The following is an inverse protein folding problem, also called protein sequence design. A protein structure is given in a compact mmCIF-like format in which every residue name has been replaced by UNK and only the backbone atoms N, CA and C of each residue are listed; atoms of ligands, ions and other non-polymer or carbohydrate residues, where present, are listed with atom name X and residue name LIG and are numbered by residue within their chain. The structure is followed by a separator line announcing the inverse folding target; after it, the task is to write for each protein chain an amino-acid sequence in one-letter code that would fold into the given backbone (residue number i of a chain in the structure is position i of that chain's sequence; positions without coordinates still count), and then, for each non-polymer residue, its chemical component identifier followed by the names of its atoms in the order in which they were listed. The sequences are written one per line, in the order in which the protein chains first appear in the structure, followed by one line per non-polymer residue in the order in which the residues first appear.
data_IF_397442798322
#
_entry.id   IF_397442798322
#
_cell.length_a   1.000
_cell.length_b   1.000
_cell.length_c   1.000
_cell.angle_alpha   90.00
_cell.angle_beta   90.00
_cell.angle_gamma   90.00
#
_symmetry.space_group_name_H-M   'P 1'
#
loop_
_entity.id
_entity.type
_entity.pdbx_description
1 polymer ?
#
# COMPACT_ATOMS: atom_id res chain seq x y z
N UNK A 1 -9.48 10.66 9.81
CA UNK A 1 -8.94 10.65 8.74
C UNK A 1 -10.23 10.30 7.19
N UNK A 2 -10.04 10.41 6.76
CA UNK A 2 -10.41 10.17 5.38
C UNK A 2 -9.68 9.42 4.46
N UNK A 3 -10.14 8.14 3.46
CA UNK A 3 -9.08 7.65 2.49
C UNK A 3 -10.06 6.66 1.26
N UNK A 4 -8.82 6.21 0.58
CA UNK A 4 -9.56 4.96 0.01
C UNK A 4 -8.72 4.01 -0.01
N UNK A 5 -9.29 3.23 -0.20
CA UNK A 5 -8.11 1.57 -0.08
C UNK A 5 -8.79 0.88 -2.05
N UNK A 6 -7.98 1.87 -3.18
CA UNK A 6 -8.58 1.96 -4.01
C UNK A 6 -8.75 0.10 -4.54
N UNK A 7 -9.28 -0.11 -5.93
CA UNK A 7 -9.43 -1.27 -6.04
C UNK A 7 -9.42 -2.02 -7.73
N UNK A 8 -8.90 -2.21 -8.56
CA UNK A 8 -9.10 -2.22 -9.94
C UNK A 8 -9.97 -3.49 -9.92
N UNK A 9 -11.11 -2.76 -11.44
CA UNK A 9 -11.96 -3.84 -11.44
C UNK A 9 -11.79 -4.67 -12.83
N UNK A 10 -11.64 -5.80 -12.79
CA UNK A 10 -10.89 -7.09 -13.57
C UNK A 10 -10.55 -7.80 -12.89
N UNK A 11 -9.69 -8.43 -13.26
CA UNK A 11 -8.53 -9.17 -12.62
C UNK A 11 -8.27 -9.01 -11.27
N UNK A 12 -8.90 -10.15 -9.82
CA UNK A 12 -8.06 -9.47 -8.96
C UNK A 12 -6.67 -9.77 -8.42
N UNK A 13 -6.22 -10.58 -9.40
CA UNK A 13 -4.33 -10.46 -9.35
C UNK A 13 -3.54 -9.48 -10.06
N UNK A 14 -4.02 -8.39 -11.12
CA UNK A 14 -4.35 -7.14 -11.41
C UNK A 14 -3.90 -6.26 -9.89
N UNK A 15 -2.52 -5.87 -9.44
CA UNK A 15 -2.03 -5.02 -8.79
C UNK A 15 -1.95 -3.71 -9.41
N UNK A 16 -2.30 -2.28 -8.20
CA UNK A 16 -2.69 -0.94 -8.93
C UNK A 16 -0.88 -0.60 -8.46
N UNK A 17 -0.80 -0.28 -10.07
CA UNK A 17 0.47 0.23 -10.45
C UNK A 17 0.18 1.95 -9.95
N UNK A 18 1.96 2.53 -10.19
CA UNK A 18 2.31 4.07 -9.77
C UNK A 18 1.45 5.10 -10.33
N UNK A 19 0.97 4.99 -11.51
CA UNK A 19 0.58 5.62 -12.95
C UNK A 19 -1.35 5.88 -12.15
N UNK A 20 -1.80 4.52 -11.89
CA UNK A 20 -3.04 4.58 -11.08
C UNK A 20 -3.07 5.26 -9.89
N UNK A 21 -1.90 5.15 -8.68
CA UNK A 21 -2.14 5.94 -7.80
C UNK A 21 -2.17 7.46 -7.94
N UNK A 22 -1.07 7.91 -8.54
CA UNK A 22 -0.83 9.57 -9.16
C UNK A 22 -2.20 9.73 -10.04
N UNK A 23 -2.79 9.00 -10.57
CA UNK A 23 -4.26 9.24 -11.61
C UNK A 23 -5.29 9.38 -9.98
N UNK A 24 -5.76 8.67 -9.22
CA UNK A 24 -6.84 8.68 -7.84
C UNK A 24 -5.99 9.69 -7.37
N UNK A 25 -5.00 10.22 -6.70
CA UNK A 25 -4.40 11.25 -6.27
C UNK A 25 -5.01 12.60 -6.59
N UNK A 26 -5.28 12.75 -8.08
CA UNK A 26 -5.31 14.07 -9.34
C UNK A 26 -6.78 13.97 -9.10
N UNK A 27 -7.48 13.26 -9.01
CA UNK A 27 -9.08 13.04 -9.18
C UNK A 27 -9.65 13.47 -8.28
N UNK A 28 -8.93 13.23 -6.71
CA UNK A 28 -9.34 13.58 -5.11
C UNK A 28 -9.14 14.72 -5.32
N UNK A 29 -7.55 15.34 -5.62
CA UNK A 29 -6.98 16.58 -5.56
C UNK A 29 -8.25 17.70 -5.84
N UNK A 30 -8.73 17.39 -7.42
CA UNK A 30 -9.72 18.26 -7.74
C UNK A 30 -11.28 18.52 -7.55
N UNK A 31 -11.56 17.24 -6.74
CA UNK A 31 -12.73 16.99 -5.88
C UNK A 31 -12.86 17.51 -4.30
N UNK A 32 -11.95 17.76 -4.02
CA UNK A 32 -11.46 18.10 -2.35
C UNK A 32 -11.39 19.35 -1.85
N UNK A 33 -12.14 19.83 -1.11
CA UNK A 33 -11.45 21.24 -0.53
C UNK A 33 -10.30 21.12 -0.33
N UNK A 34 -9.34 21.93 -0.50
CA UNK A 34 -7.96 21.93 -0.24
C UNK A 34 -7.59 22.55 1.00
N UNK A 35 -6.32 21.66 1.38
CA UNK A 35 -5.99 21.61 3.02
C UNK A 35 -6.33 20.67 3.34
N UNK A 36 -7.13 19.48 3.27
CA UNK A 36 -7.76 18.61 4.53
C UNK A 36 -6.82 17.38 3.43
N UNK A 37 -6.43 16.07 4.72
CA UNK A 37 -5.62 15.06 4.75
C UNK A 37 -6.64 13.94 3.82
N UNK A 38 -6.03 13.32 2.90
CA UNK A 38 -6.73 12.39 2.54
C UNK A 38 -5.56 11.03 2.54
N UNK A 39 -5.89 9.90 2.45
CA UNK A 39 -5.51 8.87 3.12
C UNK A 39 -5.90 7.97 1.47
N UNK A 40 -3.95 7.32 0.93
CA UNK A 40 -4.07 6.83 -0.22
C UNK A 40 -3.72 5.21 0.54
N UNK A 41 -4.48 3.95 0.62
CA UNK A 41 -4.07 2.97 1.26
C UNK A 41 -4.13 2.13 0.39
N UNK A 42 -2.70 1.43 0.28
CA UNK A 42 -2.04 0.12 -0.46
C UNK A 42 -2.16 -1.06 -0.10
N UNK A 43 -2.52 -2.45 -0.60
CA UNK A 43 -2.06 -3.23 0.24
C UNK A 43 -1.41 -4.12 -0.84
N UNK A 44 -0.79 -5.18 -0.28
CA UNK A 44 0.30 -6.44 -0.95
C UNK A 44 0.84 -7.13 0.33
N UNK A 45 1.53 -7.94 -0.24
CA UNK A 45 2.89 -7.95 0.48
C UNK A 45 4.27 -7.99 0.46
N UNK A 46 5.03 -7.47 1.64
CA UNK A 46 6.25 -7.10 1.95
C UNK A 46 7.66 -7.90 2.00
N UNK A 47 8.46 -8.22 1.60
CA UNK A 47 9.54 -8.86 1.95
C UNK A 47 9.88 -8.45 3.50
N UNK A 48 9.52 -8.60 4.52
CA UNK A 48 9.20 -8.14 5.93
C UNK A 48 10.68 -8.18 6.25
N UNK A 49 11.87 -9.60 6.19
CA UNK A 49 13.16 -9.94 5.90
C UNK A 49 13.99 -9.61 5.71
N UNK A 50 13.64 -8.58 4.12
CA UNK A 50 14.59 -7.55 3.54
C UNK A 50 14.57 -6.27 3.21
N UNK A 51 14.68 -5.63 4.65
CA UNK A 51 14.32 -3.67 4.06
C UNK A 51 14.42 -3.35 2.92
N UNK A 52 15.81 -3.60 2.58
CA UNK A 52 16.02 -3.04 1.09
C UNK A 52 14.81 -3.48 -0.08
N UNK A 53 14.67 -4.56 0.38
CA UNK A 53 13.89 -4.77 -1.11
C UNK A 53 12.34 -4.09 -0.93
N UNK A 54 11.54 -4.23 0.49
CA UNK A 54 10.73 -3.48 0.70
C UNK A 54 10.68 -2.29 0.73
N UNK A 55 11.84 -1.76 0.88
CA UNK A 55 12.09 0.12 0.65
C UNK A 55 11.96 -0.20 -1.35
N UNK A 56 12.55 -0.51 -2.00
CA UNK A 56 12.50 -1.04 -3.28
C UNK A 56 11.05 -1.17 -3.87
N UNK A 57 10.65 -1.76 -2.94
CA UNK A 57 9.03 -1.83 -3.15
C UNK A 57 8.12 -0.95 -3.12
N UNK A 58 8.08 -0.40 -2.05
CA UNK A 58 7.05 0.61 -1.01
C UNK A 58 7.78 2.35 -1.52
N UNK A 59 8.63 2.72 -1.34
CA UNK A 59 9.19 3.80 -1.80
C UNK A 59 8.28 4.89 -3.05
N UNK A 60 8.80 3.88 -4.02
CA UNK A 60 7.92 4.02 -5.24
C UNK A 60 6.70 4.59 -5.12
N UNK A 61 5.67 3.87 -4.65
CA UNK A 61 4.29 3.93 -3.96
C UNK A 61 4.10 5.23 -3.33
N UNK A 62 5.16 5.15 -2.21
CA UNK A 62 4.87 6.55 -1.03
C UNK A 62 5.17 7.64 -1.96
N UNK A 63 6.19 7.78 -3.13
CA UNK A 63 6.23 9.17 -3.94
C UNK A 63 5.21 9.29 -5.29
N UNK A 64 4.39 8.07 -5.63
CA UNK A 64 3.37 8.63 -6.56
C UNK A 64 2.38 9.13 -5.28
N UNK A 65 1.73 9.34 -3.66
CA UNK A 65 0.95 9.50 -3.65
C UNK A 65 0.22 8.47 -2.15
N UNK A 66 1.01 7.38 -2.51
CA UNK A 66 0.33 6.46 -1.09
C UNK A 66 0.92 6.86 0.46
N UNK A 67 0.08 6.57 1.28
CA UNK A 67 0.10 7.01 2.63
C UNK A 67 0.03 6.06 3.34
N UNK A 68 -0.46 5.05 3.18
CA UNK A 68 -0.80 3.64 4.29
C UNK A 68 -0.48 2.23 3.44
N UNK A 69 0.13 1.63 4.30
CA UNK A 69 0.04 0.24 3.79
C UNK A 69 -0.53 -0.91 4.88
N UNK A 70 -1.17 -1.55 4.03
CA UNK A 70 -1.80 -2.86 5.04
C UNK A 70 -0.92 -4.25 4.38
N UNK A 71 -0.70 -4.74 4.64
CA UNK A 71 0.49 -6.36 5.16
C UNK A 71 -1.17 -7.45 4.85
N UNK A 72 -1.24 -7.97 3.40
CA UNK A 72 -2.23 -8.33 3.21
C UNK A 72 -1.73 -10.02 2.59
N UNK A 73 -1.35 -11.13 3.41
CA UNK A 73 -0.94 -12.36 3.45
C UNK A 73 -1.84 -13.24 3.14
N UNK A 74 -2.69 -13.03 1.67
CA UNK A 74 -3.74 -13.44 1.42
C UNK A 74 -3.56 -15.01 1.27
N UNK A 75 -1.79 -15.67 0.66
CA UNK A 75 -1.94 -16.38 -0.35
C UNK A 75 -1.85 -17.75 0.42
N UNK A 76 -2.08 -18.87 -0.23
CA UNK A 76 -2.57 -19.98 0.43
C UNK A 76 -0.85 -20.57 0.89
N UNK A 77 -0.78 -21.21 2.43
CA UNK A 77 0.12 -21.63 3.00
C UNK A 77 0.82 -20.85 4.04
N UNK A 78 0.35 -19.33 4.16
CA UNK A 78 0.61 -18.26 5.02
C UNK A 78 -0.20 -19.01 6.59
N UNK A 79 0.70 -19.38 7.73
CA UNK A 79 0.08 -19.82 9.10
C UNK A 79 0.27 -18.55 9.90
N UNK A 80 -0.45 -19.11 10.96
CA UNK A 80 -0.38 -17.89 12.23
C UNK A 80 1.30 -17.85 12.72
N UNK A 81 2.38 -18.19 12.50
CA UNK A 81 3.62 -18.05 13.03
C UNK A 81 3.98 -17.47 11.74
N UNK A 82 3.66 -17.33 10.80
CA UNK A 82 3.91 -16.42 9.26
C UNK A 82 3.88 -14.93 9.92
N UNK A 83 2.38 -15.02 10.35
CA UNK A 83 1.87 -13.59 10.49
C UNK A 83 2.49 -13.04 11.76
N UNK A 84 2.08 -14.08 12.88
CA UNK A 84 2.93 -13.62 14.41
C UNK A 84 4.20 -13.01 13.87
N UNK A 85 5.09 -13.65 12.78
CA UNK A 85 6.77 -13.03 12.54
C UNK A 85 6.53 -11.84 12.07
N UNK A 86 5.69 -11.67 10.76
CA UNK A 86 5.33 -10.08 10.00
C UNK A 86 4.83 -9.57 10.91
N UNK A 87 4.03 -9.39 12.08
CA UNK A 87 3.79 -8.47 13.17
C UNK A 87 5.22 -7.75 13.79
N UNK A 88 5.94 -9.06 14.14
CA UNK A 88 7.25 -8.47 15.33
C UNK A 88 7.94 -7.69 14.65
N UNK A 89 7.93 -7.69 13.27
CA UNK A 89 8.89 -6.70 12.25
C UNK A 89 8.10 -5.73 12.28
N UNK A 90 7.28 -5.20 12.27
CA UNK A 90 6.45 -4.17 12.64
C UNK A 90 6.18 -3.38 10.79
N UNK A 91 6.04 -1.95 10.92
CA UNK A 91 5.80 -1.15 9.79
C UNK A 91 7.01 -1.57 8.93
N UNK A 92 6.86 -1.30 7.89
CA UNK A 92 8.32 -1.28 6.63
C UNK A 92 9.12 0.02 6.74
N UNK A 93 10.08 -0.08 7.18
CA UNK A 93 11.08 1.10 7.11
C UNK A 93 10.96 1.76 5.55
N UNK A 94 10.54 2.67 4.95
CA UNK A 94 10.94 3.50 3.68
C UNK A 94 11.50 4.15 3.89
N UNK A 95 12.28 5.27 4.94
CA UNK A 95 13.50 5.76 5.29
C UNK A 95 14.75 6.18 4.91
#
# INVERSE_FOLDING_TARGET
YEGVLPSLRGDPETQLGLEHISEIKAWIEERRDAGKPFEIVMEGTTPGDDPDATRAQLKPLADAGATWWIESMWEGGVGFDDLKRRIEQGPPDIR
#
